data_IF_627789544174
#
_entry.id   IF_627789544174
#
_cell.length_a   1.000
_cell.length_b   1.000
_cell.length_c   1.000
_cell.angle_alpha   90.00
_cell.angle_beta   90.00
_cell.angle_gamma   90.00
#
_symmetry.space_group_name_H-M   'P 1'
#
loop_
_entity.id
_entity.type
_entity.pdbx_description
1 polymer ?
#
# COMPACT_ATOMS: atom_id res chain seq x y z
N UNK A 1 -29.95 38.57 -9.06
CA UNK A 1 -30.07 38.97 -10.69
C UNK A 1 -28.54 38.25 -10.78
N UNK A 2 -28.35 36.83 -10.44
CA UNK A 2 -27.19 35.92 -10.85
C UNK A 2 -26.73 35.58 -12.57
N UNK A 3 -25.96 36.65 -12.72
CA UNK A 3 -25.26 36.41 -14.21
C UNK A 3 -24.63 35.14 -14.72
N UNK A 4 -25.49 34.07 -15.42
CA UNK A 4 -24.51 33.40 -15.59
C UNK A 4 -23.87 33.45 -16.98
N UNK A 5 -23.12 33.66 -16.76
CA UNK A 5 -21.87 33.16 -17.76
C UNK A 5 -21.78 32.04 -18.54
N UNK A 6 -21.91 31.85 -19.81
CA UNK A 6 -22.34 30.82 -20.64
C UNK A 6 -20.70 31.06 -21.61
N UNK A 7 -19.70 30.49 -20.92
CA UNK A 7 -18.41 29.67 -21.89
C UNK A 7 -18.90 29.03 -22.85
N UNK A 8 -18.05 29.67 -24.08
CA UNK A 8 -18.10 29.17 -25.25
C UNK A 8 -16.98 28.10 -25.59
N UNK A 9 -17.41 27.03 -25.82
CA UNK A 9 -16.14 26.70 -25.73
C UNK A 9 -16.20 26.52 -27.72
N UNK A 10 -15.03 27.08 -28.10
CA UNK A 10 -14.57 27.29 -29.54
C UNK A 10 -13.27 26.09 -29.83
N UNK A 11 -14.28 25.29 -30.46
CA UNK A 11 -13.65 24.13 -30.73
C UNK A 11 -13.45 24.05 -32.22
N UNK A 12 -12.04 24.42 -32.55
CA UNK A 12 -11.54 24.84 -34.01
C UNK A 12 -11.19 23.80 -34.37
N UNK A 13 -11.33 22.64 -35.18
CA UNK A 13 -10.90 21.86 -36.21
C UNK A 13 -9.63 22.21 -37.13
N UNK A 14 -8.46 21.68 -36.75
CA UNK A 14 -7.88 21.86 -37.22
C UNK A 14 -6.29 22.87 -37.33
N UNK A 15 -5.97 22.58 -36.06
CA UNK A 15 -4.41 23.03 -36.77
C UNK A 15 -3.77 21.97 -35.99
N UNK A 16 -3.38 21.20 -37.26
CA UNK A 16 -1.87 20.37 -36.92
C UNK A 16 -0.82 20.66 -37.30
N UNK A 17 -0.10 21.56 -36.07
CA UNK A 17 1.20 21.51 -36.55
C UNK A 17 2.14 20.54 -36.01
N UNK A 18 2.27 19.44 -37.02
CA UNK A 18 3.48 18.31 -37.20
C UNK A 18 3.40 17.49 -35.48
N UNK A 19 2.41 16.45 -35.54
CA UNK A 19 2.25 15.69 -34.29
C UNK A 19 0.85 15.79 -33.55
N UNK A 20 -0.13 14.75 -33.50
CA UNK A 20 -1.49 14.74 -32.87
C UNK A 20 -1.46 16.05 -31.50
N UNK A 21 -1.46 17.19 -31.53
CA UNK A 21 -1.82 17.74 -30.57
C UNK A 21 -3.05 18.90 -30.62
N UNK A 22 -4.42 18.16 -29.98
CA UNK A 22 -5.32 19.01 -29.55
C UNK A 22 -5.34 20.16 -28.75
N UNK A 23 -5.15 21.59 -29.28
CA UNK A 23 -5.25 22.56 -28.30
C UNK A 23 -6.76 23.02 -28.24
N UNK A 24 -7.15 23.18 -27.28
CA UNK A 24 -8.79 23.81 -27.05
C UNK A 24 -8.35 24.76 -25.88
N UNK A 25 -8.93 25.83 -26.83
CA UNK A 25 -9.00 27.36 -25.49
C UNK A 25 -10.19 27.55 -25.62
N UNK A 26 -10.48 28.26 -24.42
CA UNK A 26 -11.46 28.76 -23.72
C UNK A 26 -11.45 30.43 -24.05
N UNK A 27 -12.05 31.37 -24.64
CA UNK A 27 -12.26 32.34 -24.81
C UNK A 27 -13.39 33.01 -24.16
N UNK A 28 -13.22 34.07 -22.89
CA UNK A 28 -14.17 34.68 -22.62
C UNK A 28 -14.32 36.20 -22.88
N UNK A 29 -15.42 36.51 -23.11
CA UNK A 29 -16.15 37.82 -23.71
C UNK A 29 -17.25 38.38 -22.84
N UNK A 30 -16.59 39.26 -21.97
CA UNK A 30 -16.99 40.66 -21.74
C UNK A 30 -16.10 41.58 -20.55
N UNK A 31 -16.15 42.69 -20.99
CA UNK A 31 -16.03 44.10 -20.15
C UNK A 31 -15.13 43.72 -18.70
N UNK A 32 -14.26 43.00 -18.75
CA UNK A 32 -13.42 43.05 -17.66
C UNK A 32 -11.94 43.20 -18.36
N UNK A 33 -11.21 44.27 -17.74
CA UNK A 33 -9.75 44.29 -17.76
C UNK A 33 -8.88 43.37 -17.86
N UNK A 34 -9.16 42.40 -17.11
CA UNK A 34 -7.88 41.01 -17.19
C UNK A 34 -9.25 40.10 -17.96
N UNK A 35 -8.12 39.15 -18.94
CA UNK A 35 -8.79 38.66 -19.71
C UNK A 35 -8.17 37.06 -19.91
N UNK A 36 -8.34 36.12 -19.03
CA UNK A 36 -7.62 35.09 -19.22
C UNK A 36 -7.89 34.09 -19.95
N UNK A 37 -7.09 33.57 -20.61
CA UNK A 37 -7.27 32.14 -21.54
C UNK A 37 -6.30 31.23 -21.07
N UNK A 38 -6.93 29.79 -20.92
CA UNK A 38 -6.33 28.71 -21.05
C UNK A 38 -6.37 27.87 -21.90
N UNK A 39 -4.96 27.30 -22.67
CA UNK A 39 -4.96 26.79 -23.29
C UNK A 39 -4.25 25.04 -23.26
N UNK A 40 -5.09 24.13 -23.04
CA UNK A 40 -4.50 22.91 -23.05
C UNK A 40 -3.66 22.31 -23.99
N UNK A 41 -2.45 21.73 -24.14
CA UNK A 41 -1.56 21.21 -24.97
C UNK A 41 -1.31 19.98 -24.46
N UNK A 42 -2.04 19.17 -25.86
CA UNK A 42 -2.01 17.57 -25.72
C UNK A 42 -1.27 16.49 -25.15
N UNK A 43 -0.97 15.38 -25.31
CA UNK A 43 -0.76 14.19 -24.63
C UNK A 43 0.35 14.65 -23.08
N UNK A 44 1.39 15.90 -23.33
CA UNK A 44 2.21 15.86 -22.35
C UNK A 44 1.53 16.61 -21.14
N UNK A 45 -0.02 16.37 -20.71
CA UNK A 45 -0.47 16.96 -19.43
C UNK A 45 -0.02 18.70 -19.24
N UNK A 46 0.71 19.56 -19.80
CA UNK A 46 0.82 20.70 -19.91
C UNK A 46 -0.62 21.76 -19.76
N UNK A 47 -0.63 22.62 -18.82
CA UNK A 47 -1.38 23.34 -19.25
C UNK A 47 -1.00 25.02 -19.22
N UNK A 48 -1.36 25.50 -19.77
CA UNK A 48 -0.95 27.19 -20.21
C UNK A 48 -1.55 27.92 -19.55
N UNK A 49 -1.44 28.83 -19.14
CA UNK A 49 -2.37 30.23 -18.62
C UNK A 49 -1.81 31.43 -19.23
N UNK A 50 -2.74 32.05 -19.95
CA UNK A 50 -2.10 33.11 -20.92
C UNK A 50 -2.99 34.40 -20.64
N UNK A 51 -2.24 35.08 -19.72
CA UNK A 51 -3.18 36.43 -19.74
C UNK A 51 -2.66 37.20 -20.95
N UNK A 52 -3.72 38.22 -21.68
CA UNK A 52 -3.33 39.36 -22.38
C UNK A 52 -4.17 40.72 -22.32
N UNK A 53 -3.21 41.53 -21.95
CA UNK A 53 -3.73 42.99 -21.69
C UNK A 53 -3.72 43.79 -23.12
N UNK A 54 -4.70 44.24 -22.89
CA UNK A 54 -4.85 45.49 -24.30
C UNK A 54 -4.88 45.03 -25.10
N UNK A 55 -5.22 43.73 -25.75
CA UNK A 55 -5.24 43.42 -26.90
C UNK A 55 -6.78 43.84 -28.03
N UNK A 56 -6.83 43.90 -28.74
CA UNK A 56 -7.78 43.82 -29.85
C UNK A 56 -8.50 42.67 -30.19
N UNK A 57 -9.36 42.22 -30.10
CA UNK A 57 -10.72 41.30 -30.31
C UNK A 57 -10.09 40.34 -31.33
N UNK A 58 -9.15 40.39 -32.12
CA UNK A 58 -9.25 39.96 -33.29
C UNK A 58 -7.44 39.57 -33.43
N UNK A 59 -6.63 40.40 -33.04
CA UNK A 59 -4.98 40.19 -32.59
C UNK A 59 -5.38 39.21 -31.45
N UNK A 60 -6.00 39.47 -30.57
CA UNK A 60 -5.91 38.49 -29.41
C UNK A 60 -5.82 37.07 -30.09
N UNK A 61 -6.67 36.62 -30.54
CA UNK A 61 -6.53 35.17 -30.89
C UNK A 61 -5.32 34.41 -31.48
N UNK A 62 -4.75 35.76 -32.46
CA UNK A 62 -3.72 35.34 -33.11
C UNK A 62 -2.54 35.20 -32.10
N UNK A 63 -2.62 36.49 -31.67
CA UNK A 63 -0.99 36.29 -30.37
C UNK A 63 -1.52 35.51 -29.40
N UNK A 64 -2.79 34.96 -28.64
CA UNK A 64 -2.66 33.25 -28.40
C UNK A 64 -2.16 31.85 -28.95
N UNK A 65 -2.13 31.78 -30.18
CA UNK A 65 -1.84 30.67 -30.67
C UNK A 65 -0.48 30.96 -31.34
N UNK A 66 -0.12 32.58 -31.03
CA UNK A 66 1.70 32.59 -31.25
C UNK A 66 2.16 32.34 -29.64
N UNK A 67 1.86 32.81 -28.84
CA UNK A 67 2.69 32.30 -27.41
C UNK A 67 2.38 31.20 -27.15
N UNK A 68 1.20 30.46 -27.37
CA UNK A 68 0.85 28.29 -26.68
C UNK A 68 2.02 27.75 -27.99
N UNK A 69 2.29 28.46 -29.27
CA UNK A 69 3.33 27.75 -29.84
C UNK A 69 4.59 28.01 -29.34
N UNK A 70 5.10 29.55 -29.30
CA UNK A 70 6.24 29.49 -28.59
C UNK A 70 6.25 28.63 -27.72
N UNK A 71 5.38 28.79 -26.56
CA UNK A 71 5.71 27.91 -25.33
C UNK A 71 5.99 26.66 -25.36
N UNK A 72 5.05 25.85 -26.47
CA UNK A 72 5.03 24.59 -26.67
C UNK A 72 6.14 24.56 -27.69
N UNK A 73 7.11 25.18 -28.17
CA UNK A 73 8.23 24.81 -28.99
C UNK A 73 9.44 24.75 -27.97
N UNK A 74 9.12 25.40 -26.69
CA UNK A 74 10.58 26.07 -25.31
C UNK A 74 10.34 24.52 -24.59
N UNK A 75 9.10 24.00 -24.13
CA UNK A 75 9.12 23.27 -22.53
C UNK A 75 8.66 21.93 -23.56
N UNK A 76 9.09 20.84 -22.94
CA UNK A 76 9.02 19.49 -23.51
C UNK A 76 8.27 19.17 -21.63
N UNK A 77 7.03 18.04 -21.51
CA UNK A 77 6.48 17.78 -20.38
C UNK A 77 6.88 16.22 -20.68
N UNK A 78 7.07 15.61 -19.26
CA UNK A 78 7.26 14.12 -19.47
C UNK A 78 6.89 13.57 -18.26
N UNK A 79 5.95 12.46 -18.55
CA UNK A 79 5.31 11.61 -17.76
C UNK A 79 6.25 10.91 -17.20
N UNK A 80 6.19 11.27 -15.61
CA UNK A 80 7.00 10.49 -14.49
C UNK A 80 6.44 9.58 -14.01
N UNK A 81 5.15 9.83 -13.57
CA UNK A 81 4.42 9.21 -12.96
C UNK A 81 3.40 9.07 -13.47
N UNK A 82 3.08 7.21 -14.14
CA UNK A 82 1.75 6.37 -14.01
C UNK A 82 0.50 6.62 -13.55
N UNK A 83 -0.59 6.27 -13.74
CA UNK A 83 -1.61 6.85 -12.45
C UNK A 83 -2.32 5.20 -12.55
N UNK A 84 -2.21 5.09 -11.44
CA UNK A 84 -2.18 3.54 -10.63
C UNK A 84 -0.84 2.97 -10.39
N UNK A 85 0.31 3.72 -10.47
CA UNK A 85 1.28 2.84 -9.92
C UNK A 85 1.84 2.66 -8.79
N UNK A 86 1.91 1.34 -8.40
CA UNK A 86 2.51 1.51 -6.46
C UNK A 86 3.77 2.18 -6.78
N UNK A 87 3.99 2.95 -5.70
CA UNK A 87 5.13 3.63 -5.72
C UNK A 87 5.90 3.23 -4.14
N UNK A 88 5.31 2.69 -3.50
CA UNK A 88 5.27 2.12 -2.31
C UNK A 88 4.80 1.61 -1.35
N UNK A 89 4.57 1.32 -0.10
CA UNK A 89 4.12 0.73 0.92
C UNK A 89 3.87 1.55 2.30
N UNK A 90 2.29 1.67 2.79
CA UNK A 90 2.56 2.52 4.26
C UNK A 90 2.17 1.63 5.34
N UNK A 91 2.25 1.98 6.29
CA UNK A 91 2.47 1.08 7.67
C UNK A 91 1.27 1.57 8.07
N UNK A 92 0.22 0.58 8.22
CA UNK A 92 -0.91 1.21 9.16
C UNK A 92 -0.77 0.48 10.52
N UNK A 93 -1.22 1.35 11.57
CA UNK A 93 -1.76 1.28 13.07
C UNK A 93 -2.80 1.11 13.06
N UNK A 94 -3.01 -0.51 13.92
CA UNK A 94 -4.02 -0.88 14.70
C UNK A 94 -4.77 -1.48 13.72
N UNK A 95 -4.16 -1.91 12.09
CA UNK A 95 -4.95 -2.41 11.54
C UNK A 95 -4.88 -4.16 11.01
N UNK A 96 -5.97 -4.57 10.72
CA UNK A 96 -5.83 -6.43 10.25
C UNK A 96 -4.60 -6.77 9.74
N UNK A 97 -4.47 -5.51 8.95
CA UNK A 97 -3.07 -5.22 8.16
C UNK A 97 -2.07 -4.24 8.71
N UNK A 98 -1.05 -4.69 8.93
CA UNK A 98 0.39 -3.90 9.40
C UNK A 98 0.55 -2.80 7.93
N UNK A 99 0.59 -3.56 6.72
CA UNK A 99 1.16 -2.88 5.52
C UNK A 99 0.39 -2.67 4.77
N UNK A 100 0.33 -1.91 3.56
CA UNK A 100 -0.68 -1.78 2.53
C UNK A 100 0.42 -1.02 1.70
N UNK A 101 -0.16 -0.85 0.36
CA UNK A 101 0.29 -0.37 -1.10
C UNK A 101 -0.37 0.61 -1.06
N UNK A 102 0.42 1.47 -1.79
CA UNK A 102 0.30 3.18 -1.67
C UNK A 102 0.29 3.80 -3.95
N UNK A 103 -0.63 3.78 -4.34
CA UNK A 103 -0.65 3.66 -5.88
C UNK A 103 -0.79 5.36 -6.10
N UNK A 104 -0.18 5.92 -7.16
CA UNK A 104 -0.65 7.17 -7.63
C UNK A 104 -1.98 7.38 -8.33
N UNK A 105 -2.78 8.19 -7.75
CA UNK A 105 -4.22 8.85 -7.93
C UNK A 105 -4.05 9.03 -9.12
N UNK A 106 -3.33 10.26 -10.13
CA UNK A 106 -3.25 10.76 -11.14
C UNK A 106 -1.36 10.52 -11.41
N UNK A 107 -1.60 11.39 -13.21
CA UNK A 107 -0.21 10.97 -13.80
C UNK A 107 0.39 12.08 -13.33
N UNK A 108 1.40 11.96 -13.17
CA UNK A 108 2.38 13.14 -12.31
C UNK A 108 3.52 13.58 -14.05
N UNK A 109 3.68 14.48 -14.23
CA UNK A 109 4.26 15.33 -14.93
C UNK A 109 5.67 15.96 -14.65
N UNK A 110 6.80 15.85 -15.35
CA UNK A 110 7.62 17.16 -14.68
C UNK A 110 7.71 18.06 -16.18
N UNK A 111 8.13 19.16 -16.08
CA UNK A 111 8.34 20.01 -17.10
C UNK A 111 9.82 20.58 -17.12
N UNK A 112 10.23 20.56 -18.89
CA UNK A 112 11.95 20.97 -18.37
C UNK A 112 11.86 21.84 -19.99
N UNK A 113 12.88 22.67 -19.90
CA UNK A 113 13.12 23.10 -21.20
C UNK A 113 13.81 22.07 -22.08
N UNK A 114 13.69 22.14 -23.49
CA UNK A 114 13.73 21.25 -24.19
C UNK A 114 15.31 21.10 -24.88
N UNK A 115 16.38 22.03 -24.10
CA UNK A 115 17.58 22.09 -24.08
C UNK A 115 17.96 21.08 -22.92
N UNK A 116 17.09 21.00 -21.24
CA UNK A 116 17.03 20.45 -20.23
C UNK A 116 17.55 19.01 -19.99
N UNK A 117 18.01 18.66 -19.37
CA UNK A 117 18.82 17.30 -19.71
C UNK A 117 18.31 16.73 -18.34
N UNK A 118 17.06 15.28 -18.94
CA UNK A 118 16.00 14.43 -17.99
C UNK A 118 16.82 13.70 -16.67
N UNK A 119 17.85 14.11 -16.67
CA UNK A 119 18.65 13.72 -15.27
C UNK A 119 18.48 14.50 -14.17
N UNK A 120 17.77 15.38 -14.62
CA UNK A 120 17.15 16.79 -13.24
C UNK A 120 15.60 15.94 -12.90
N UNK A 121 15.33 15.37 -13.48
CA UNK A 121 14.30 14.62 -12.89
C UNK A 121 14.10 13.76 -12.16
N UNK A 122 13.77 13.89 -10.99
CA UNK A 122 14.04 12.78 -9.53
C UNK A 122 12.56 12.62 -8.95
N UNK A 123 12.16 11.38 -8.62
CA UNK A 123 10.73 11.01 -7.69
C UNK A 123 11.03 10.64 -6.39
N UNK A 124 10.28 11.48 -5.09
CA UNK A 124 10.17 10.79 -4.19
C UNK A 124 9.30 10.56 -3.52
N UNK A 125 8.93 9.61 -2.73
CA UNK A 125 7.26 8.97 -2.27
C UNK A 125 7.58 9.27 -0.87
N UNK A 126 6.59 9.92 -0.23
CA UNK A 126 6.50 10.44 1.32
C UNK A 126 5.42 9.92 1.67
N UNK A 127 5.51 8.51 2.67
CA UNK A 127 4.33 8.00 3.00
C UNK A 127 4.11 8.53 4.30
N UNK A 128 3.03 8.42 4.85
CA UNK A 128 2.61 9.48 5.96
C UNK A 128 2.79 8.26 7.35
N UNK A 129 3.37 8.76 8.26
CA UNK A 129 3.76 7.75 9.64
C UNK A 129 2.91 7.51 10.00
N UNK A 130 1.59 8.83 10.34
CA UNK A 130 0.54 8.62 11.37
C UNK A 130 -1.06 7.67 10.75
N UNK A 131 -0.61 7.10 9.68
CA UNK A 131 -2.08 6.23 9.12
C UNK A 131 -2.64 5.00 10.03
N UNK A 132 -3.46 5.31 10.60
CA UNK A 132 -4.38 4.61 11.71
C UNK A 132 -5.39 3.73 11.02
N UNK A 133 -5.99 2.63 11.02
CA UNK A 133 -6.66 1.91 10.82
C UNK A 133 -7.98 2.68 11.51
N UNK A 134 -9.24 2.43 10.66
CA UNK A 134 -9.81 1.85 9.60
C UNK A 134 -9.15 3.09 8.41
N UNK A 135 -8.93 1.91 7.21
CA UNK A 135 -8.49 2.96 5.80
C UNK A 135 -9.03 2.05 4.66
N UNK A 136 -9.59 3.66 4.20
CA UNK A 136 -10.48 3.08 3.26
C UNK A 136 -10.01 2.99 1.96
N UNK A 137 -10.42 2.00 0.90
CA UNK A 137 -9.33 2.00 -0.70
C UNK A 137 -9.95 3.16 -1.07
N UNK A 138 -8.74 3.84 -1.71
CA UNK A 138 -8.44 4.83 -2.38
C UNK A 138 -8.43 6.42 -1.18
N UNK A 139 -7.74 6.00 -0.29
CA UNK A 139 -7.47 6.83 0.96
C UNK A 139 -6.68 7.73 0.89
N UNK A 140 -6.32 8.65 0.61
CA UNK A 140 -5.09 9.42 0.42
C UNK A 140 -4.13 8.91 1.92
N UNK A 141 -2.82 8.24 1.87
CA UNK A 141 -2.04 7.85 2.22
C UNK A 141 -0.57 8.44 2.34
N UNK A 142 -0.12 9.61 1.56
CA UNK A 142 1.54 10.07 1.01
C UNK A 142 1.24 10.44 -0.23
N UNK A 143 2.23 11.01 -0.58
CA UNK A 143 2.67 12.00 -1.68
C UNK A 143 3.69 11.67 -2.53
N UNK A 144 4.10 11.84 -3.77
CA UNK A 144 4.78 11.18 -4.57
C UNK A 144 5.29 12.73 -5.05
N UNK A 145 6.50 13.25 -4.89
CA UNK A 145 6.90 14.69 -4.74
C UNK A 145 7.54 14.12 -6.62
N UNK A 146 7.48 15.20 -7.08
CA UNK A 146 8.44 15.12 -8.94
C UNK A 146 9.12 16.11 -8.44
N UNK A 147 10.69 16.41 -8.72
CA UNK A 147 11.43 17.65 -8.62
C UNK A 147 12.15 17.71 -9.87
N UNK A 148 12.39 18.73 -10.03
CA UNK A 148 12.97 19.44 -11.30
C UNK A 148 14.70 20.26 -10.69
N UNK A 149 15.74 19.58 -10.85
CA UNK A 149 16.67 19.89 -10.00
C UNK A 149 16.68 19.23 -8.47
N UNK A 150 16.27 20.56 -7.80
CA UNK A 150 16.34 20.36 -5.98
C UNK A 150 14.77 21.11 -5.94
N UNK A 151 14.19 21.36 -6.92
CA UNK A 151 12.43 21.65 -6.34
C UNK A 151 11.61 21.10 -7.08
N UNK A 152 10.59 21.10 -5.99
CA UNK A 152 9.25 19.95 -5.97
C UNK A 152 8.28 20.98 -7.27
N UNK A 153 8.08 20.33 -8.17
CA UNK A 153 7.68 21.17 -9.16
C UNK A 153 6.02 20.39 -9.18
N UNK A 154 5.81 19.03 -8.89
CA UNK A 154 4.77 18.64 -8.45
C UNK A 154 4.54 17.69 -7.93
N UNK A 155 3.24 17.67 -7.28
CA UNK A 155 2.88 16.50 -5.98
C UNK A 155 1.55 15.56 -6.37
N UNK A 156 2.12 14.20 -6.89
CA UNK A 156 0.69 13.47 -6.86
C UNK A 156 0.12 12.33 -5.73
N UNK A 157 -0.85 12.89 -5.53
CA UNK A 157 -1.67 11.83 -4.32
C UNK A 157 -1.19 10.52 -4.40
N UNK A 158 -0.90 9.87 -3.23
CA UNK A 158 -0.67 8.65 -3.04
C UNK A 158 -2.08 7.80 -2.28
N UNK A 159 -2.66 6.69 -3.18
CA UNK A 159 -4.29 6.03 -2.27
C UNK A 159 -3.99 4.77 -1.70
N UNK A 160 -4.60 4.48 -0.62
CA UNK A 160 -4.38 2.84 -0.57
C UNK A 160 -5.22 2.26 -1.61
N UNK A 161 -4.35 1.15 -1.57
CA UNK A 161 -4.22 -0.49 -2.44
C UNK A 161 -5.67 -0.75 -2.15
N UNK A 162 -5.98 -0.75 -0.61
CA UNK A 162 -7.54 -2.01 -0.39
C UNK A 162 -7.72 -0.73 0.83
N UNK A 163 -8.65 -1.44 1.32
CA UNK A 163 -9.47 -1.14 2.86
C UNK A 163 -8.87 -2.05 3.85
N UNK A 164 -8.43 -1.16 4.71
CA UNK A 164 -8.12 -1.84 6.34
C UNK A 164 -8.95 -2.06 7.47
N UNK A 165 -9.49 -2.68 8.17
CA UNK A 165 -10.34 -2.53 9.05
C UNK A 165 -9.50 -2.72 10.36
N UNK A 166 -10.17 -2.65 11.32
CA UNK A 166 -9.79 -2.38 13.15
C UNK A 166 -9.31 -3.88 13.08
N UNK A 167 -7.58 -3.93 13.59
CA UNK A 167 -7.06 -5.54 13.74
C UNK A 167 -7.70 -5.52 15.16
N UNK A 168 -7.74 -7.17 15.32
CA UNK A 168 -7.52 -7.52 16.97
C UNK A 168 -6.61 -7.12 18.28
N UNK A 169 -6.81 -7.39 19.22
CA UNK A 169 -5.90 -6.78 20.19
C UNK A 169 -4.41 -6.60 19.51
N UNK A 170 -3.80 -7.72 19.47
CA UNK A 170 -1.92 -7.99 19.33
C UNK A 170 -1.57 -6.99 18.26
N UNK A 171 -2.96 -6.14 16.77
CA UNK A 171 -2.53 -5.20 16.28
C UNK A 171 -2.00 -4.28 16.34
N UNK A 172 -2.09 -3.98 18.07
CA UNK A 172 -1.49 -2.78 18.88
C UNK A 172 -0.13 -2.49 18.82
N UNK A 173 0.31 -4.00 19.22
CA UNK A 173 1.93 -4.21 18.76
C UNK A 173 2.43 -4.46 17.86
N UNK A 174 1.91 -4.17 16.99
CA UNK A 174 1.79 -4.06 15.89
C UNK A 174 2.30 -5.57 15.01
N UNK A 175 1.25 -7.15 14.95
CA UNK A 175 0.86 -8.44 15.05
C UNK A 175 -0.03 -7.34 13.59
N UNK A 176 0.08 -8.39 12.52
CA UNK A 176 -1.38 -8.72 11.66
C UNK A 176 -1.95 -9.58 12.36
N UNK A 177 -3.56 -9.73 12.07
CA UNK A 177 -4.38 -10.83 12.20
C UNK A 177 -3.84 -12.22 11.93
N UNK A 178 -3.70 -12.25 11.09
CA UNK A 178 -2.65 -13.60 10.17
C UNK A 178 -2.13 -14.24 11.45
N UNK A 179 -1.15 -13.22 11.33
CA UNK A 179 0.84 -13.42 11.94
C UNK A 179 -0.54 -14.05 13.93
N UNK A 180 -1.37 -13.40 13.73
CA UNK A 180 -1.85 -13.61 15.35
C UNK A 180 -2.73 -15.43 15.56
N UNK A 181 -3.23 -15.62 14.60
CA UNK A 181 -3.89 -16.61 14.10
C UNK A 181 -3.00 -18.06 14.05
N UNK A 182 -1.62 -17.47 13.60
CA UNK A 182 -0.69 -18.74 13.37
C UNK A 182 -0.01 -18.80 14.56
N UNK A 183 0.09 -17.79 15.36
CA UNK A 183 1.15 -18.28 16.19
C UNK A 183 0.29 -18.52 17.72
N UNK A 184 -0.90 -18.44 17.82
CA UNK A 184 -2.28 -19.41 18.31
C UNK A 184 -2.04 -21.18 18.05
N UNK A 185 -2.01 -21.20 16.79
CA UNK A 185 -1.44 -22.65 16.48
C UNK A 185 -0.28 -23.46 16.60
N UNK A 186 0.63 -22.49 16.70
CA UNK A 186 1.70 -22.91 16.92
C UNK A 186 1.93 -22.97 18.31
N UNK A 187 1.18 -22.47 19.69
CA UNK A 187 0.95 -22.78 20.68
C UNK A 187 0.09 -24.25 21.00
N UNK A 188 -0.63 -24.10 20.73
CA UNK A 188 -1.65 -24.91 20.77
C UNK A 188 -0.85 -26.18 20.04
N UNK A 189 -0.23 -26.55 18.88
CA UNK A 189 0.60 -27.64 18.85
C UNK A 189 1.71 -28.10 19.77
N UNK A 190 2.39 -26.80 20.02
CA UNK A 190 3.18 -26.78 21.37
C UNK A 190 2.76 -27.74 22.50
N UNK A 191 1.42 -27.07 22.81
CA UNK A 191 1.14 -27.32 23.82
C UNK A 191 0.57 -28.82 24.21
N UNK A 192 -0.09 -29.81 22.97
CA UNK A 192 -0.77 -30.61 22.50
C UNK A 192 0.51 -31.72 22.53
N UNK A 193 1.68 -31.06 22.26
CA UNK A 193 2.81 -32.26 22.48
C UNK A 193 3.24 -32.13 23.86
N UNK A 194 3.75 -31.14 24.40
CA UNK A 194 4.05 -31.20 25.57
C UNK A 194 2.81 -32.20 26.33
N UNK A 195 1.69 -31.70 26.24
CA UNK A 195 0.67 -32.74 27.08
C UNK A 195 1.19 -34.34 26.72
N UNK A 196 1.27 -34.73 25.74
CA UNK A 196 1.44 -36.18 25.13
C UNK A 196 2.71 -36.82 25.84
N UNK A 197 3.59 -35.96 25.62
CA UNK A 197 4.81 -36.11 26.25
C UNK A 197 4.83 -36.58 27.60
N UNK A 198 3.91 -35.60 28.42
CA UNK A 198 4.15 -36.09 30.06
C UNK A 198 2.98 -36.93 30.01
N UNK A 199 1.89 -37.28 29.35
CA UNK A 199 1.01 -38.53 29.25
C UNK A 199 1.37 -39.87 28.69
N UNK A 200 2.10 -39.90 27.84
CA UNK A 200 3.96 -41.21 27.48
C UNK A 200 4.48 -41.35 28.88
N UNK A 201 5.10 -40.19 29.47
CA UNK A 201 5.88 -40.26 30.43
C UNK A 201 5.24 -40.85 31.82
N UNK A 202 3.67 -40.61 31.82
CA UNK A 202 2.82 -41.32 33.26
C UNK A 202 2.27 -42.74 33.04
N UNK A 203 2.30 -43.08 31.41
CA UNK A 203 2.08 -44.38 30.95
C UNK A 203 3.16 -45.15 31.62
N UNK A 204 4.32 -44.94 30.86
CA UNK A 204 5.63 -45.81 31.17
C UNK A 204 5.83 -45.65 32.69
N UNK A 205 5.98 -44.94 33.72
CA UNK A 205 6.21 -45.08 35.08
C UNK A 205 4.59 -46.56 35.76
N UNK A 206 3.42 -46.01 35.25
CA UNK A 206 2.33 -46.64 36.08
C UNK A 206 2.91 -48.58 35.23
N UNK A 207 3.66 -48.59 33.73
CA UNK A 207 3.97 -49.61 33.32
C UNK A 207 5.03 -50.40 34.30
N UNK A 208 5.91 -49.83 34.93
CA UNK A 208 7.40 -49.89 35.34
C UNK A 208 6.55 -50.57 36.54
N UNK A 209 5.62 -49.74 37.63
CA UNK A 209 5.10 -49.76 38.95
C UNK A 209 4.48 -51.85 38.95
N UNK A 210 3.65 -51.77 37.87
CA UNK A 210 2.76 -52.92 37.42
C UNK A 210 3.81 -53.86 37.32
N UNK A 211 4.76 -53.76 36.65
CA UNK A 211 5.84 -55.00 36.77
C UNK A 211 6.97 -55.28 37.53
N UNK A 212 6.86 -54.10 38.67
CA UNK A 212 7.49 -54.34 40.15
C UNK A 212 6.51 -55.28 40.71
N UNK A 213 5.00 -54.78 40.83
CA UNK A 213 4.70 -55.46 41.39
C UNK A 213 4.15 -56.89 41.31
N UNK A 214 4.39 -57.42 39.54
CA UNK A 214 4.37 -58.59 39.40
C UNK A 214 5.21 -59.92 39.85
N UNK A 215 6.50 -59.02 39.76
CA UNK A 215 8.00 -59.18 39.91
C UNK A 215 7.90 -59.63 41.37
N UNK A 216 7.36 -59.11 42.70
CA UNK A 216 7.63 -59.30 43.25
C UNK A 216 6.72 -60.26 44.40
N UNK A 217 5.29 -60.11 43.68
CA UNK A 217 4.17 -61.33 43.94
C UNK A 217 4.93 -62.53 43.26
N UNK A 218 5.63 -62.97 42.42
CA UNK A 218 6.37 -64.00 41.95
C UNK A 218 7.34 -64.48 43.00
N UNK A 219 8.01 -63.62 43.52
CA UNK A 219 9.23 -63.98 44.37
C UNK A 219 8.63 -64.26 45.62
N UNK A 220 7.19 -64.22 46.18
CA UNK A 220 6.68 -63.93 47.23
C UNK A 220 5.90 -65.48 47.14
N UNK A 221 5.33 -65.81 46.12
CA UNK A 221 4.43 -66.97 45.62
C UNK A 221 5.71 -68.43 45.71
N UNK A 222 6.85 -67.80 45.04
CA UNK A 222 7.74 -68.84 44.93
C UNK A 222 8.31 -69.26 46.58
N UNK A 223 8.50 -68.04 47.25
CA UNK A 223 9.13 -68.55 48.82
C UNK A 223 7.88 -68.91 49.64
N UNK A 224 6.60 -68.88 49.38
CA UNK A 224 5.72 -69.70 49.88
C UNK A 224 5.46 -71.58 49.41
N UNK A 225 5.70 -71.56 48.26
CA UNK A 225 6.01 -73.00 48.36
C UNK A 225 6.98 -73.38 48.48
N UNK A 226 8.00 -73.17 48.98
CA UNK A 226 9.17 -73.40 49.34
C UNK A 226 9.14 -73.77 50.97
N UNK A 227 8.92 -72.93 51.70
CA UNK A 227 8.09 -72.95 52.77
C UNK A 227 7.40 -74.13 53.05
N UNK A 228 5.99 -73.99 52.14
CA UNK A 228 5.07 -75.47 52.32
C UNK A 228 5.88 -76.69 51.89
N UNK A 229 6.92 -76.57 51.20
CA UNK A 229 7.72 -77.97 50.65
C UNK A 229 8.29 -78.26 51.82
N UNK A 230 9.78 -77.21 52.54
CA UNK A 230 10.26 -77.32 54.20
C UNK A 230 9.14 -77.96 54.85
N UNK A 231 8.07 -77.31 55.01
CA UNK A 231 7.13 -77.97 56.25
C UNK A 231 6.69 -79.04 55.78
N UNK A 232 6.05 -80.02 54.50
CA UNK A 232 5.44 -81.08 54.30
C UNK A 232 7.07 -81.87 54.47
N UNK A 233 8.07 -81.91 54.10
CA UNK A 233 9.28 -82.89 54.66
C UNK A 233 9.18 -83.02 56.19
N UNK A 234 9.51 -81.76 57.10
CA UNK A 234 9.36 -82.09 58.05
C UNK A 234 9.01 -82.54 58.93
N UNK A 235 7.14 -82.69 58.07
CA UNK A 235 6.05 -83.80 58.95
C UNK A 235 5.50 -84.97 58.54
N UNK A 236 6.85 -85.49 57.57
CA UNK A 236 7.22 -87.14 57.23
C UNK A 236 8.50 -87.70 57.83
N UNK A 237 8.64 -87.31 59.14
CA UNK A 237 9.14 -88.15 59.83
C UNK A 237 8.78 -88.66 61.37
#
# INVERSE_FOLDING_TARGET
>A
MTNKHKARTLSRKGITAGGDEKLSGYAGTEAAQDRQSAVQSGDNGMQLFIVLLEASQQQRQDDLLKLAKYAGSRVDGYRVVKKGKRLGKVRVKHGEKTEIGAYSASDGYAYLPKEGSKKLIKTGSIMYGNVKAPVKKGQVVGHCNIYVGDEVTHKVPLLAEESVGEGWFPSYFGISNFATVVILIAIIILASFLMAVVILRAKAKRQRERRRKRRIRRILEQQLREEEGRRRRNRGY
#
